data_IF_345015613308
#
_entry.id   IF_345015613308
#
_cell.length_a   1.000
_cell.length_b   1.000
_cell.length_c   1.000
_cell.angle_alpha   90.00
_cell.angle_beta   90.00
_cell.angle_gamma   90.00
#
_symmetry.space_group_name_H-M   'P 1'
#
loop_
_entity.id
_entity.type
_entity.pdbx_description
1 polymer ?
#
# COMPACT_ATOMS: atom_id res chain seq x y z
N UNK A 1 52.34 5.83 11.45
CA UNK A 1 50.96 6.52 10.28
C UNK A 1 49.95 6.48 11.03
N UNK A 2 49.61 7.80 11.24
CA UNK A 2 48.35 8.26 12.32
C UNK A 2 47.65 8.99 11.06
N UNK A 3 46.30 8.06 10.89
CA UNK A 3 45.36 9.00 9.46
C UNK A 3 44.20 9.49 10.67
N UNK A 4 44.14 10.97 10.73
CA UNK A 4 43.71 11.86 11.63
C UNK A 4 41.97 11.55 10.70
N UNK A 5 40.86 11.37 11.09
CA UNK A 5 39.83 11.28 10.72
C UNK A 5 39.10 12.59 11.20
N UNK A 6 39.28 13.34 9.43
CA UNK A 6 38.60 14.50 10.24
C UNK A 6 36.92 14.63 10.08
N UNK A 7 36.38 15.16 11.69
CA UNK A 7 34.82 15.38 12.00
C UNK A 7 34.76 16.33 11.30
N UNK A 8 34.65 16.42 9.79
CA UNK A 8 33.11 17.05 9.02
C UNK A 8 31.77 17.15 9.63
N UNK A 9 31.15 17.70 10.21
CA UNK A 9 29.78 17.46 10.33
C UNK A 9 29.31 16.47 9.59
N UNK A 10 28.56 15.49 10.17
CA UNK A 10 28.00 14.76 9.20
C UNK A 10 26.27 14.97 9.85
N UNK A 11 26.23 15.54 8.39
CA UNK A 11 24.60 16.45 8.50
C UNK A 11 23.71 15.58 8.02
N UNK A 12 22.53 15.59 8.86
CA UNK A 12 21.55 14.40 8.07
C UNK A 12 21.33 15.04 7.36
N UNK A 13 21.15 14.22 6.24
CA UNK A 13 20.78 14.06 5.30
C UNK A 13 19.43 13.81 4.77
N UNK A 14 18.94 15.30 3.99
CA UNK A 14 17.82 15.20 3.68
C UNK A 14 16.88 14.01 3.55
N UNK A 15 17.14 12.87 2.98
CA UNK A 15 16.81 11.31 2.85
C UNK A 15 16.91 10.75 4.20
N UNK A 16 18.10 11.15 5.01
CA UNK A 16 17.87 10.04 6.41
C UNK A 16 16.88 10.85 6.99
N UNK A 17 16.01 12.31 7.33
CA UNK A 17 15.56 12.86 7.87
C UNK A 17 14.01 12.23 7.79
N UNK A 18 13.98 12.20 6.10
CA UNK A 18 12.34 11.24 5.84
C UNK A 18 12.71 10.28 5.58
N UNK A 19 14.03 9.15 5.63
CA UNK A 19 13.22 7.56 6.57
C UNK A 19 13.40 7.56 7.66
N UNK A 20 13.97 8.59 8.74
CA UNK A 20 13.61 8.12 10.30
C UNK A 20 12.40 8.82 10.54
N UNK A 21 12.00 10.01 9.90
CA UNK A 21 10.59 10.72 9.85
C UNK A 21 9.54 9.83 9.27
N UNK A 22 9.51 9.18 8.37
CA UNK A 22 8.59 8.13 7.65
C UNK A 22 8.51 7.23 8.43
N UNK A 23 9.63 6.42 8.96
CA UNK A 23 9.22 5.15 9.82
C UNK A 23 8.53 6.29 10.95
N UNK A 24 8.84 6.65 12.28
CA UNK A 24 7.97 7.10 12.43
C UNK A 24 6.61 7.24 12.48
N UNK A 25 6.38 8.26 11.33
CA UNK A 25 5.20 8.79 10.44
C UNK A 25 4.02 7.38 10.36
N UNK A 26 4.51 7.07 9.33
CA UNK A 26 4.08 5.48 9.10
C UNK A 26 3.89 4.34 10.20
N UNK A 27 4.95 4.41 10.70
CA UNK A 27 5.56 3.08 11.55
C UNK A 27 4.47 2.67 13.22
N UNK A 28 4.55 4.33 13.57
CA UNK A 28 3.51 4.92 14.52
C UNK A 28 2.03 4.14 14.21
N UNK A 29 1.61 5.13 12.81
CA UNK A 29 0.40 5.38 12.60
C UNK A 29 -0.52 3.91 12.45
N UNK A 30 0.76 3.06 11.62
CA UNK A 30 -0.01 1.93 10.76
C UNK A 30 -0.45 0.95 11.95
N UNK A 31 0.10 0.53 13.51
CA UNK A 31 -0.84 -0.08 14.12
C UNK A 31 -2.14 0.26 14.17
N UNK A 32 -2.81 1.57 14.50
CA UNK A 32 -3.76 2.43 14.93
C UNK A 32 -4.88 2.11 13.71
N UNK A 33 -4.08 2.25 12.66
CA UNK A 33 -4.91 2.11 10.82
C UNK A 33 -5.24 0.44 11.09
N UNK A 34 -4.66 -0.47 11.35
CA UNK A 34 -5.25 -1.82 11.18
C UNK A 34 -6.16 -2.09 12.43
N UNK A 35 -5.67 -1.90 13.17
CA UNK A 35 -7.10 -1.59 14.49
C UNK A 35 -8.21 -1.23 14.22
N UNK A 36 -7.84 0.02 13.15
CA UNK A 36 -9.41 0.56 12.64
C UNK A 36 -10.19 -0.05 11.81
N UNK A 37 -9.48 -0.93 11.31
CA UNK A 37 -9.63 -2.07 10.01
C UNK A 37 -10.39 -3.24 10.57
N UNK A 38 -9.42 -3.71 11.84
CA UNK A 38 -10.43 -4.76 12.66
C UNK A 38 -11.74 -4.59 13.39
N UNK A 39 -11.84 -2.96 13.39
CA UNK A 39 -13.08 -2.88 14.19
C UNK A 39 -14.06 -2.36 13.38
N UNK A 40 -13.62 -2.23 11.96
CA UNK A 40 -14.34 -1.78 10.94
C UNK A 40 -14.78 -3.35 10.80
N UNK A 41 -14.62 -4.91 10.80
CA UNK A 41 -13.97 -6.02 10.21
C UNK A 41 -15.07 -6.55 11.17
N UNK A 42 -15.18 -6.66 12.56
CA UNK A 42 -15.48 -7.00 13.41
C UNK A 42 -16.88 -6.69 13.79
N UNK A 43 -17.34 -5.62 13.16
CA UNK A 43 -19.00 -4.77 13.46
C UNK A 43 -19.44 -6.34 12.26
N UNK A 44 -20.85 -6.63 12.53
CA UNK A 44 -21.40 -7.60 12.32
C UNK A 44 -22.00 -7.10 10.70
N UNK A 45 -21.79 -7.28 9.57
CA UNK A 45 -22.19 -7.27 8.48
C UNK A 45 -22.99 -6.37 8.23
N UNK A 46 -22.89 -5.31 7.48
CA UNK A 46 -23.80 -4.09 6.97
C UNK A 46 -23.90 -3.17 8.04
N UNK A 47 -23.07 -3.12 9.09
CA UNK A 47 -23.01 -1.77 10.07
C UNK A 47 -22.69 -0.84 9.76
N UNK A 48 -22.90 0.56 9.16
CA UNK A 48 -21.47 1.69 8.85
C UNK A 48 -21.40 2.47 9.99
N UNK A 49 -20.67 3.22 9.94
CA UNK A 49 -19.91 4.08 10.87
C UNK A 49 -20.77 4.82 11.56
N UNK A 50 -22.03 4.88 11.39
CA UNK A 50 -22.98 5.55 11.96
C UNK A 50 -23.73 4.65 13.22
N UNK A 51 -23.56 3.41 12.87
CA UNK A 51 -24.70 2.44 13.07
C UNK A 51 -25.81 2.10 12.62
N UNK A 52 -26.32 3.05 11.55
CA UNK A 52 -27.17 2.41 10.75
C UNK A 52 -26.53 1.49 9.64
N UNK A 53 -27.79 0.80 9.70
CA UNK A 53 -27.13 -0.34 8.17
C UNK A 53 -27.10 0.34 6.95
N UNK A 54 -26.04 0.27 6.54
CA UNK A 54 -25.99 1.12 4.78
C UNK A 54 -27.33 -0.21 4.13
N UNK A 55 -27.13 0.42 3.05
CA UNK A 55 -28.82 0.52 2.11
C UNK A 55 -28.30 -0.75 1.63
N UNK A 56 -29.19 -1.86 1.07
CA UNK A 56 -28.59 -3.11 1.20
C UNK A 56 -27.60 -3.90 0.15
N UNK A 57 -27.31 -3.11 -0.76
CA UNK A 57 -26.24 -3.11 -2.17
C UNK A 57 -24.83 -2.34 -2.31
N UNK A 58 -23.95 -3.21 -2.12
CA UNK A 58 -22.77 -2.59 -2.34
C UNK A 58 -22.38 -3.54 -3.32
N UNK A 59 -22.64 -3.03 -5.11
CA UNK A 59 -22.94 -3.78 -6.28
C UNK A 59 -21.37 -3.39 -7.05
N UNK A 60 -20.15 -4.17 -7.16
CA UNK A 60 -18.84 -3.73 -7.65
C UNK A 60 -19.83 -4.29 -9.80
N UNK A 61 -20.40 -3.08 -10.34
CA UNK A 61 -20.02 -3.50 -11.44
C UNK A 61 -18.95 -3.32 -12.46
N UNK A 62 -18.28 -4.40 -13.07
CA UNK A 62 -17.34 -4.64 -13.87
C UNK A 62 -17.55 -4.61 -15.25
N UNK A 63 -17.36 -3.65 -16.02
CA UNK A 63 -17.75 -3.58 -17.75
C UNK A 63 -16.54 -3.44 -18.25
N UNK A 64 -16.33 -4.60 -19.06
CA UNK A 64 -15.11 -4.75 -19.98
C UNK A 64 -15.77 -4.74 -21.48
N UNK A 65 -16.22 -4.08 -22.13
CA UNK A 65 -16.53 -3.84 -23.78
C UNK A 65 -15.59 -4.14 -24.31
N UNK A 66 -15.55 -4.91 -24.67
CA UNK A 66 -14.33 -5.65 -25.74
C UNK A 66 -13.53 -6.84 -24.90
N UNK A 67 -13.85 -7.48 -23.73
CA UNK A 67 -13.11 -8.18 -23.02
C UNK A 67 -11.52 -7.07 -22.15
N UNK A 68 -10.40 -7.59 -21.52
CA UNK A 68 -9.53 -7.83 -21.32
C UNK A 68 -8.36 -7.47 -22.18
N UNK A 69 -7.70 -6.58 -22.59
CA UNK A 69 -6.55 -6.75 -23.98
C UNK A 69 -5.55 -7.31 -23.01
N UNK A 70 -4.72 -8.81 -24.52
CA UNK A 70 -3.76 -9.45 -23.87
C UNK A 70 -2.85 -8.79 -23.41
N UNK A 71 -2.56 -7.09 -23.34
CA UNK A 71 -1.39 -6.28 -22.70
C UNK A 71 -1.96 -5.75 -21.02
N UNK A 72 -3.19 -5.95 -20.85
CA UNK A 72 -4.05 -5.44 -19.46
C UNK A 72 -4.01 -6.71 -18.69
N UNK A 73 -3.78 -7.99 -19.32
CA UNK A 73 -3.91 -9.48 -18.65
C UNK A 73 -2.21 -9.53 -18.84
N UNK A 74 -2.43 -10.38 -16.95
CA UNK A 74 -0.72 -10.93 -16.93
C UNK A 74 -1.08 -12.35 -16.86
N UNK A 75 -1.27 -12.37 -18.18
CA UNK A 75 -1.72 -14.14 -18.52
C UNK A 75 -0.21 -14.33 -19.81
N UNK A 76 1.22 -15.05 -19.26
CA UNK A 76 2.30 -15.08 -19.50
C UNK A 76 1.58 -16.28 -20.40
N UNK A 77 1.72 -16.32 -22.22
CA UNK A 77 1.66 -17.37 -23.05
C UNK A 77 2.27 -18.67 -22.40
N UNK A 78 1.88 -19.67 -22.21
CA UNK A 78 2.48 -21.28 -22.06
C UNK A 78 3.08 -21.36 -22.90
N UNK A 79 4.73 -21.63 -23.34
CA UNK A 79 5.27 -22.06 -24.59
C UNK A 79 4.86 -20.99 -25.69
N UNK A 80 4.76 -19.71 -25.74
CA UNK A 80 5.15 -18.92 -26.69
C UNK A 80 7.16 -18.27 -26.68
N UNK A 81 7.46 -18.39 -28.22
CA UNK A 81 8.88 -18.50 -28.60
C UNK A 81 9.77 -17.47 -28.09
N UNK A 82 10.87 -17.76 -27.58
CA UNK A 82 11.88 -16.95 -26.79
C UNK A 82 12.07 -15.83 -27.94
N UNK A 83 11.75 -16.21 -29.07
CA UNK A 83 12.35 -15.09 -30.08
C UNK A 83 11.15 -14.43 -30.93
N UNK A 84 11.31 -12.97 -30.92
CA UNK A 84 10.26 -12.51 -31.91
C UNK A 84 11.32 -11.37 -32.71
#
# INVERSE_FOLDING_TARGET
MTVRRSLASQAIGRRDLLRVGGVGALGLSLPDLMLADEANAARPSGMGPSGRRPAEKSCIFIYQYGGLSQLDSWDPKPGAPQEV
#
